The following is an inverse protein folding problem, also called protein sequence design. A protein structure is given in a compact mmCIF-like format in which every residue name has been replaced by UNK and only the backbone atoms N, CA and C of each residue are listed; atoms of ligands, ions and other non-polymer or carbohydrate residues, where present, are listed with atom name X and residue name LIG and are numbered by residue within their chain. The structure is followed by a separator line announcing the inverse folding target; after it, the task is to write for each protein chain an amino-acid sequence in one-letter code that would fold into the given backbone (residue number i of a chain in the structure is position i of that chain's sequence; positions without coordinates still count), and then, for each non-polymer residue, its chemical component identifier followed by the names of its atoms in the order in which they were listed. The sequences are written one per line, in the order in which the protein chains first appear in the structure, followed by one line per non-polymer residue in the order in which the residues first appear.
data_IF_882711450624
#
_entry.id   IF_882711450624
#
_cell.length_a   1.000
_cell.length_b   1.000
_cell.length_c   1.000
_cell.angle_alpha   90.00
_cell.angle_beta   90.00
_cell.angle_gamma   90.00
#
_symmetry.space_group_name_H-M   'P 1'
#
loop_
_entity.id
_entity.type
_entity.pdbx_description
1 polymer ?
#
# COMPACT_ATOMS: atom_id res chain seq x y z
N UNK A 1 -4.30 4.49 1.82
CA UNK A 1 -4.01 4.02 2.96
C UNK A 1 -2.44 4.48 3.17
N UNK A 2 -2.17 4.79 4.31
CA UNK A 2 -0.57 5.31 4.73
C UNK A 2 -0.74 5.07 6.20
N UNK A 3 0.33 4.12 6.41
CA UNK A 3 1.13 3.49 7.75
C UNK A 3 2.57 3.21 7.92
N UNK A 4 3.26 2.72 9.33
CA UNK A 4 4.00 2.00 9.69
C UNK A 4 3.91 1.27 10.04
N UNK A 5 4.33 -0.29 10.21
CA UNK A 5 5.08 -0.63 8.91
C UNK A 5 4.52 -1.17 7.23
N UNK A 6 5.02 -0.58 6.54
CA UNK A 6 4.36 -0.72 5.14
C UNK A 6 3.19 -2.43 5.08
N UNK A 7 4.36 -3.40 5.02
CA UNK A 7 4.16 -4.77 5.17
C UNK A 7 2.88 -5.28 6.07
N UNK A 8 2.96 -4.54 7.29
CA UNK A 8 1.96 -4.67 8.20
C UNK A 8 0.18 -4.04 8.47
N UNK A 9 0.24 -2.98 8.38
CA UNK A 9 -0.45 -1.94 8.97
C UNK A 9 -1.01 -1.36 7.48
N UNK A 10 -0.32 -1.49 6.13
CA UNK A 10 -0.93 -0.90 5.25
C UNK A 10 -1.49 -2.13 4.52
N UNK A 11 -0.43 -3.53 4.25
CA UNK A 11 -0.72 -3.78 3.57
C UNK A 11 -2.07 -4.88 3.80
N UNK A 12 -2.14 -5.16 4.87
CA UNK A 12 -3.55 -6.22 5.72
C UNK A 12 -4.70 -5.24 5.02
N UNK A 13 -4.82 -4.21 5.72
CA UNK A 13 -6.10 -3.72 5.77
C UNK A 13 -6.48 -3.46 4.23
N UNK A 14 -5.50 -3.03 3.25
CA UNK A 14 -5.44 -2.87 1.78
C UNK A 14 -5.57 -4.35 1.02
N UNK A 15 -5.54 -5.46 1.37
CA UNK A 15 -6.39 -6.60 0.79
C UNK A 15 -7.60 -6.68 1.61
N UNK A 16 -7.75 -6.39 2.98
CA UNK A 16 -9.28 -6.68 3.24
C UNK A 16 -9.91 -5.52 2.30
N UNK A 17 -9.23 -4.66 2.05
CA UNK A 17 -10.82 -3.63 1.28
C UNK A 17 -10.74 -3.63 0.15
N UNK A 18 -9.93 -4.07 -0.23
CA UNK A 18 -10.14 -4.65 -2.03
C UNK A 18 -11.16 -6.38 -2.23
N UNK A 19 -10.82 -7.51 -0.93
CA UNK A 19 -11.64 -7.88 -0.84
C UNK A 19 -13.34 -7.78 -0.73
N UNK A 20 -13.41 -6.70 0.09
CA UNK A 20 -14.90 -5.87 0.28
C UNK A 20 -15.27 -5.38 -0.69
N UNK A 21 -14.42 -5.06 -1.95
CA UNK A 21 -14.98 -4.73 -2.99
C UNK A 21 -14.68 -2.72 -3.11
N UNK A 22 -13.89 -2.23 -2.21
CA UNK A 22 -13.21 -0.87 -2.22
C UNK A 22 -11.82 -0.59 -3.27
N UNK A 23 -11.98 0.40 -4.24
CA UNK A 23 -10.97 1.11 -4.61
C UNK A 23 -9.72 0.99 -3.38
N UNK A 24 -8.55 0.46 -3.54
CA UNK A 24 -7.68 1.05 -2.36
C UNK A 24 -6.42 1.20 -3.34
N UNK A 25 -6.31 2.71 -3.34
CA UNK A 25 -4.72 3.29 -3.24
C UNK A 25 -3.89 3.86 -2.38
N UNK A 26 -2.68 2.46 -2.25
CA UNK A 26 -1.60 2.97 -1.42
C UNK A 26 -0.65 4.31 -1.88
N UNK A 27 -0.54 4.84 -0.56
CA UNK A 27 0.69 5.77 -0.56
C UNK A 27 1.72 5.31 -0.22
N UNK A 28 2.25 5.32 -1.77
CA UNK A 28 3.94 4.67 -1.20
C UNK A 28 5.13 5.20 -0.47
N UNK A 29 4.83 7.05 -0.94
CA UNK A 29 6.17 7.92 -0.26
C UNK A 29 5.66 7.92 1.24
N UNK A 30 4.19 8.02 1.66
CA UNK A 30 3.92 8.35 2.77
C UNK A 30 3.78 7.19 4.06
N UNK A 31 4.49 5.96 3.67
CA UNK A 31 4.43 4.89 4.32
C UNK A 31 5.86 4.45 4.06
N UNK A 32 6.23 3.81 5.53
CA UNK A 32 7.43 3.92 6.10
C UNK A 32 8.01 2.30 6.28
N UNK A 33 8.89 1.62 6.13
CA UNK A 33 9.40 0.24 6.11
C UNK A 33 10.77 0.33 6.50
N UNK A 34 11.55 -1.04 7.34
CA UNK A 34 12.54 -1.14 7.95
C UNK A 34 13.74 -1.52 6.77
N UNK A 35 12.87 -1.84 5.45
CA UNK A 35 14.16 -2.62 4.56
C UNK A 35 13.58 -2.09 3.19
N UNK A 36 14.62 -1.71 2.25
CA UNK A 36 13.38 -1.79 0.87
C UNK A 36 13.33 -3.10 0.26
N UNK A 37 13.70 -3.91 0.51
CA UNK A 37 13.66 -5.16 0.21
C UNK A 37 11.40 -5.68 0.90
N UNK A 38 11.67 -5.36 2.03
CA UNK A 38 10.30 -5.52 2.59
C UNK A 38 9.38 -4.45 1.85
N UNK A 39 10.01 -3.41 1.81
CA UNK A 39 9.10 -2.48 0.42
C UNK A 39 8.50 -3.11 -0.54
N UNK A 40 9.62 -3.48 -1.04
CA UNK A 40 9.19 -3.96 -2.83
C UNK A 40 8.21 -4.99 -2.66
N UNK A 41 8.58 -5.75 -2.04
CA UNK A 41 7.63 -7.59 -1.55
C UNK A 41 6.32 -6.65 -1.03
N UNK A 42 5.83 -5.75 -0.09
CA UNK A 42 4.54 -5.57 0.35
C UNK A 42 3.61 -4.86 -1.54
N UNK A 43 4.52 -3.56 -1.85
CA UNK A 43 4.17 -3.44 -3.22
C UNK A 43 3.85 -4.82 -3.97
N UNK A 44 4.31 -5.23 -4.40
CA UNK A 44 4.10 -6.43 -5.31
C UNK A 44 2.99 -6.97 -4.57
N UNK A 45 3.04 -7.63 -3.96
CA UNK A 45 1.97 -8.32 -3.24
C UNK A 45 0.75 -7.43 -2.95
N UNK A 46 0.84 -6.14 -2.48
CA UNK A 46 -0.23 -5.41 -2.77
C UNK A 46 -1.26 -4.89 -4.48
N UNK A 47 0.12 -5.06 -5.53
CA UNK A 47 -0.20 -4.76 -6.65
C UNK A 47 -0.97 -5.98 -7.28
N UNK A 48 -0.58 -7.08 -7.13
CA UNK A 48 -0.99 -8.40 -7.72
C UNK A 48 -2.59 -8.17 -7.14
N UNK A 49 -3.11 -7.87 -5.57
CA UNK A 49 -4.17 -7.75 -5.65
C UNK A 49 -5.18 -6.86 -6.03
N UNK A 50 -4.61 -6.09 -6.92
CA UNK A 50 -5.48 -4.81 -7.22
C UNK A 50 -5.03 -3.87 -6.85
N UNK A 51 -4.25 -2.97 -5.58
CA UNK A 51 -4.13 -2.34 -5.13
C UNK A 51 -3.21 -1.08 -6.06
N UNK A 52 -4.07 -0.04 -6.22
CA UNK A 52 -3.43 1.10 -7.24
C UNK A 52 -1.76 2.06 -6.27
N UNK A 53 -0.74 1.95 -6.30
CA UNK A 53 0.27 2.33 -5.96
C UNK A 53 0.03 3.86 -6.44
N UNK A 54 0.22 4.72 -5.28
CA UNK A 54 0.05 6.31 -5.96
C UNK A 54 1.40 7.08 -4.69
N UNK A 55 1.29 8.02 -5.37
CA UNK A 55 2.74 8.65 -4.56
C UNK A 55 1.48 9.55 -3.90
N UNK A 56 1.96 10.55 -2.21
CA UNK A 56 1.19 11.58 -2.30
C UNK A 56 0.82 12.54 -2.83
N UNK A 57 1.76 12.77 -3.42
CA UNK A 57 1.61 14.23 -4.79
C UNK A 57 0.77 13.68 -5.97
N UNK A 58 0.63 12.89 -6.35
CA UNK A 58 -0.30 11.76 -7.43
C UNK A 58 -1.97 12.00 -6.50
N UNK A 59 -2.27 11.78 -5.16
CA UNK A 59 -3.01 11.38 -4.33
C UNK A 59 -3.56 13.00 -4.22
N UNK A 60 -2.67 14.16 -4.00
CA UNK A 60 -2.87 15.26 -3.23
C UNK A 60 -3.44 16.57 -4.41
N UNK A 61 -3.70 15.74 -5.73
CA UNK A 61 -3.92 16.61 -7.46
C UNK A 61 -4.73 16.06 -7.74
#
# INVERSE_FOLDING_TARGET
MRGVVTEVCVAFPALSAIEEGFDVFVVTDASGTFNEITRHSAWDRMSQAGAQLMTWFGVAW
#
